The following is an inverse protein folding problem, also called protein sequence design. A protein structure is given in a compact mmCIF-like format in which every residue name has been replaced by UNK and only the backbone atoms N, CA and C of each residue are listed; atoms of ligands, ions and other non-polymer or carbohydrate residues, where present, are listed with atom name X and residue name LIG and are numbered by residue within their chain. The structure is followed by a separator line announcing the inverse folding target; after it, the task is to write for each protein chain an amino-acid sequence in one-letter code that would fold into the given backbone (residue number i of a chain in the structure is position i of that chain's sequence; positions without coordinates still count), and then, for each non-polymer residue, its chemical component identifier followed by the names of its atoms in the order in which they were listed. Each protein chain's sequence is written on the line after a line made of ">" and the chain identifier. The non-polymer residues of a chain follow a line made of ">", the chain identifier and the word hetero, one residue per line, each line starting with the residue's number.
data_IF_582053746246
#
_entry.id   IF_582053746246
#
_cell.length_a   1.000
_cell.length_b   1.000
_cell.length_c   1.000
_cell.angle_alpha   90.00
_cell.angle_beta   90.00
_cell.angle_gamma   90.00
#
_symmetry.space_group_name_H-M   'P 1'
#
loop_
_entity.id
_entity.type
_entity.pdbx_description
1 polymer ?
#
# COMPACT_ATOMS: atom_id res chain seq x y z
N UNK A 1 57.35 -33.48 64.75
CA UNK A 1 56.79 -32.90 66.12
C UNK A 1 55.57 -31.58 66.09
N UNK A 2 54.54 -32.05 66.53
CA UNK A 2 53.41 -32.68 66.34
C UNK A 2 51.94 -32.97 65.31
N UNK A 3 51.49 -33.56 64.61
CA UNK A 3 49.91 -33.07 64.42
C UNK A 3 48.96 -32.24 65.38
N UNK A 4 48.74 -31.28 64.78
CA UNK A 4 47.23 -30.80 65.02
C UNK A 4 45.78 -30.63 64.04
N UNK A 5 45.64 -31.83 64.21
CA UNK A 5 44.46 -32.59 63.64
C UNK A 5 43.26 -31.53 64.20
N UNK A 6 42.32 -30.62 63.02
CA UNK A 6 41.48 -29.72 63.14
C UNK A 6 40.01 -30.41 62.27
N UNK A 7 38.90 -31.20 63.04
CA UNK A 7 37.49 -31.35 62.71
C UNK A 7 37.15 -30.69 61.64
N UNK A 8 36.14 -31.81 60.63
CA UNK A 8 35.55 -31.20 59.21
C UNK A 8 34.49 -30.61 59.70
N UNK A 9 34.02 -29.29 59.37
CA UNK A 9 32.63 -28.21 58.91
C UNK A 9 31.29 -29.39 58.54
N UNK A 10 30.26 -29.10 59.00
CA UNK A 10 29.14 -29.80 59.48
C UNK A 10 28.43 -29.34 58.11
N UNK A 11 27.69 -30.27 57.16
CA UNK A 11 27.24 -29.87 55.79
C UNK A 11 25.58 -29.58 56.32
N UNK A 12 25.20 -28.97 55.83
CA UNK A 12 23.02 -28.54 56.10
C UNK A 12 22.68 -28.58 54.95
N UNK A 13 21.22 -29.31 54.72
CA UNK A 13 20.70 -29.96 53.21
C UNK A 13 20.28 -28.66 52.31
N UNK A 14 20.63 -29.00 51.39
CA UNK A 14 19.81 -27.90 50.30
C UNK A 14 18.44 -28.62 49.74
N UNK A 15 17.45 -27.16 50.02
CA UNK A 15 16.73 -26.99 49.75
C UNK A 15 16.31 -27.46 48.00
N UNK A 16 15.75 -28.17 47.33
CA UNK A 16 15.36 -28.86 46.32
C UNK A 16 14.16 -27.91 45.85
N UNK A 17 14.48 -26.95 44.66
CA UNK A 17 13.30 -26.84 44.12
C UNK A 17 12.85 -27.17 42.90
N UNK A 18 11.84 -27.67 42.72
CA UNK A 18 11.03 -28.55 42.12
C UNK A 18 9.58 -28.21 41.62
N UNK A 19 9.31 -28.06 40.17
CA UNK A 19 8.31 -27.91 39.95
C UNK A 19 6.97 -27.11 40.31
N UNK A 20 6.85 -25.97 39.58
CA UNK A 20 5.57 -25.03 39.56
C UNK A 20 5.45 -24.44 38.04
N UNK A 21 6.34 -24.80 37.14
CA UNK A 21 6.47 -23.83 35.65
C UNK A 21 5.36 -24.51 34.29
N UNK A 22 5.14 -25.90 34.90
CA UNK A 22 3.89 -26.23 33.28
C UNK A 22 2.94 -26.51 33.53
N UNK A 23 2.33 -25.91 34.65
CA UNK A 23 0.52 -25.72 34.51
C UNK A 23 0.17 -24.29 33.88
N UNK A 24 0.68 -23.22 33.83
CA UNK A 24 0.19 -21.98 33.23
C UNK A 24 0.68 -22.31 31.57
N UNK A 25 1.36 -22.64 31.12
CA UNK A 25 1.51 -23.08 29.63
C UNK A 25 0.20 -23.71 29.09
N UNK A 26 -0.50 -25.11 29.80
CA UNK A 26 -1.24 -25.24 29.54
C UNK A 26 -2.68 -24.81 29.48
N UNK A 27 -3.26 -24.01 29.70
CA UNK A 27 -4.28 -23.27 30.29
C UNK A 27 -4.19 -22.01 29.20
N UNK A 28 -2.87 -21.27 29.35
CA UNK A 28 -2.77 -20.69 27.55
C UNK A 28 -3.32 -20.98 26.53
N UNK A 29 -2.91 -21.80 26.47
CA UNK A 29 -2.68 -23.07 25.17
C UNK A 29 -3.63 -23.62 24.54
N UNK A 30 -4.57 -24.07 25.70
CA UNK A 30 -5.93 -24.62 25.45
C UNK A 30 -7.06 -23.07 25.21
N UNK A 31 -6.96 -22.17 25.98
CA UNK A 31 -7.64 -21.07 25.31
C UNK A 31 -7.03 -20.17 24.29
N UNK A 32 -6.35 -20.75 23.13
CA UNK A 32 -5.58 -19.89 22.19
C UNK A 32 -6.41 -20.78 21.02
N UNK A 33 -6.23 -22.21 21.22
CA UNK A 33 -7.12 -23.09 20.48
C UNK A 33 -8.62 -23.18 20.54
N UNK A 34 -9.24 -23.05 21.49
CA UNK A 34 -10.70 -22.30 21.70
C UNK A 34 -10.88 -21.10 21.16
N UNK A 35 -10.15 -20.04 20.81
CA UNK A 35 -10.51 -18.66 20.05
C UNK A 35 -10.07 -18.78 18.30
N UNK A 36 -9.27 -19.74 18.31
CA UNK A 36 -8.91 -20.38 16.70
C UNK A 36 -9.99 -20.86 15.84
N UNK A 37 -11.20 -21.77 16.92
CA UNK A 37 -12.53 -22.65 16.78
C UNK A 37 -13.43 -21.50 16.05
N UNK A 38 -13.99 -20.78 16.75
CA UNK A 38 -15.27 -19.72 16.18
C UNK A 38 -14.49 -18.45 14.70
N UNK A 39 -13.45 -18.96 14.33
CA UNK A 39 -13.27 -18.14 12.80
C UNK A 39 -13.81 -18.67 11.98
N UNK A 40 -15.16 -18.78 11.97
CA UNK A 40 -16.29 -18.98 11.07
C UNK A 40 -16.05 -18.04 9.76
N UNK A 41 -15.31 -18.40 8.94
CA UNK A 41 -15.24 -17.59 7.23
C UNK A 41 -16.73 -17.19 7.13
N UNK A 42 -17.70 -16.34 7.01
CA UNK A 42 -18.64 -15.89 6.31
C UNK A 42 -18.46 -15.65 5.34
N UNK A 43 -19.50 -16.42 4.48
CA UNK A 43 -19.16 -16.47 2.48
C UNK A 43 -19.83 -15.00 2.33
N UNK A 44 -18.89 -14.07 2.32
CA UNK A 44 -20.05 -12.94 1.65
C UNK A 44 -20.40 -13.28 0.01
N UNK A 45 -21.51 -14.17 -0.15
CA UNK A 45 -21.97 -13.83 -1.14
C UNK A 45 -22.99 -13.16 -1.39
N UNK A 46 -22.95 -11.79 -1.85
CA UNK A 46 -23.79 -11.04 -1.97
C UNK A 46 -24.74 -11.09 -3.64
N UNK A 47 -25.53 -11.97 -3.54
CA UNK A 47 -26.58 -12.25 -4.53
C UNK A 47 -27.00 -11.01 -5.01
N UNK A 48 -26.85 -10.65 -6.56
CA UNK A 48 -27.49 -9.43 -6.88
C UNK A 48 -28.18 -9.89 -7.99
N UNK A 49 -29.64 -9.00 -7.92
CA UNK A 49 -30.49 -9.50 -8.63
C UNK A 49 -31.05 -8.15 -9.70
N UNK A 50 -31.60 -8.39 -11.04
CA UNK A 50 -31.84 -7.86 -12.20
C UNK A 50 -33.29 -7.62 -11.91
N UNK A 51 -33.85 -6.36 -11.32
CA UNK A 51 -35.34 -6.23 -11.67
C UNK A 51 -35.97 -5.58 -12.39
N UNK A 52 -37.21 -5.43 -13.12
CA UNK A 52 -37.80 -4.88 -14.13
C UNK A 52 -38.33 -3.08 -13.17
N UNK A 53 -37.59 -2.72 -13.48
CA UNK A 53 -37.79 -1.22 -13.00
C UNK A 53 -38.84 -0.30 -13.58
N UNK A 54 -39.62 0.90 -12.81
CA UNK A 54 -40.14 1.68 -13.47
C UNK A 54 -40.19 2.00 -14.90
N UNK A 55 -40.96 2.06 -15.87
CA UNK A 55 -40.84 2.51 -17.50
C UNK A 55 -39.50 0.72 -17.95
N UNK A 56 -39.06 -0.37 -17.40
CA UNK A 56 -38.95 -0.45 -18.43
C UNK A 56 -37.60 -1.09 -18.11
N UNK A 57 -36.54 0.04 -17.49
CA UNK A 57 -35.28 0.13 -16.95
C UNK A 57 -34.78 -0.79 -15.96
N UNK A 58 -33.31 -1.78 -16.69
CA UNK A 58 -33.04 -2.65 -15.60
C UNK A 58 -32.73 -2.02 -13.96
N UNK A 59 -33.12 -2.41 -12.96
CA UNK A 59 -32.07 -1.78 -12.07
C UNK A 59 -31.99 -3.11 -10.93
N UNK A 60 -30.35 -3.01 -10.73
CA UNK A 60 -29.87 -4.28 -9.87
C UNK A 60 -29.65 -3.94 -8.59
N UNK A 61 -30.01 -4.76 -7.60
CA UNK A 61 -30.14 -4.73 -6.28
C UNK A 61 -29.43 -5.85 -5.72
N UNK A 62 -29.09 -6.08 -4.44
CA UNK A 62 -28.52 -6.60 -3.44
C UNK A 62 -29.12 -7.13 -2.88
N UNK A 63 -29.48 -8.58 -2.76
CA UNK A 63 -29.48 -9.89 -1.46
C UNK A 63 -31.33 -9.39 -1.30
N UNK A 64 -32.03 -8.80 -1.76
CA UNK A 64 -33.23 -8.87 -2.26
C UNK A 64 -34.31 -9.25 -3.31
N UNK A 65 -34.32 -10.06 -3.69
CA UNK A 65 -35.20 -10.91 -5.30
C UNK A 65 -36.64 -10.24 -4.46
N UNK A 66 -37.03 -9.35 -5.25
CA UNK A 66 -38.44 -8.95 -4.77
C UNK A 66 -39.24 -9.84 -6.02
N UNK A 67 -40.65 -9.38 -6.33
CA UNK A 67 -41.37 -9.65 -7.67
C UNK A 67 -41.39 -9.11 -8.89
N UNK A 68 -40.56 -9.62 -9.66
CA UNK A 68 -40.41 -9.18 -11.28
C UNK A 68 -38.57 -9.21 -11.48
N UNK A 69 -37.64 -9.07 -10.20
CA UNK A 69 -36.48 -9.79 -10.23
C UNK A 69 -35.99 -10.84 -10.72
N UNK A 70 -34.76 -10.73 -11.43
CA UNK A 70 -34.03 -12.53 -11.60
C UNK A 70 -32.80 -12.16 -11.28
N UNK A 71 -32.09 -13.31 -10.58
CA UNK A 71 -31.04 -13.52 -10.21
C UNK A 71 -29.99 -13.24 -10.95
N UNK A 72 -28.91 -12.74 -10.66
CA UNK A 72 -27.59 -12.76 -11.61
C UNK A 72 -26.64 -13.36 -11.25
N UNK A 73 -26.49 -14.56 -12.04
CA UNK A 73 -25.14 -15.42 -11.81
C UNK A 73 -23.90 -14.88 -12.19
N UNK A 74 -23.30 -14.20 -11.65
CA UNK A 74 -21.96 -14.00 -11.61
C UNK A 74 -21.14 -14.79 -11.85
N UNK A 75 -20.27 -14.72 -12.62
CA UNK A 75 -18.58 -15.66 -12.76
C UNK A 75 -17.92 -15.59 -11.38
N UNK A 76 -17.94 -16.62 -11.08
CA UNK A 76 -16.94 -16.32 -9.58
C UNK A 76 -15.78 -15.06 -9.67
N UNK A 77 -15.51 -14.20 -9.15
CA UNK A 77 -14.60 -13.40 -9.46
C UNK A 77 -13.30 -13.81 -8.61
N UNK A 78 -12.19 -14.16 -9.81
CA UNK A 78 -11.42 -15.10 -9.55
C UNK A 78 -10.01 -13.92 -9.04
N UNK A 79 -10.31 -13.56 -7.99
CA UNK A 79 -9.31 -12.60 -6.69
C UNK A 79 -7.95 -13.49 -6.94
N UNK A 80 -7.15 -13.32 -7.79
CA UNK A 80 -5.79 -13.79 -7.94
C UNK A 80 -5.18 -13.17 -6.51
N UNK A 81 -4.75 -13.74 -5.55
CA UNK A 81 -4.07 -13.39 -4.39
C UNK A 81 -2.59 -12.72 -4.94
N UNK A 82 -2.37 -11.14 -4.53
CA UNK A 82 -1.07 -10.56 -4.68
C UNK A 82 -0.44 -11.76 -4.26
N UNK A 83 0.59 -12.21 -4.81
CA UNK A 83 1.51 -13.19 -4.56
C UNK A 83 2.26 -11.56 -3.70
N UNK A 84 2.55 -12.32 -2.31
CA UNK A 84 3.91 -11.54 -1.42
C UNK A 84 4.97 -11.63 -1.91
N UNK A 85 5.61 -10.53 -2.48
CA UNK A 85 6.59 -10.85 -2.94
C UNK A 85 7.96 -10.89 -1.96
N UNK A 86 8.24 -12.02 -1.37
CA UNK A 86 9.29 -12.75 -0.88
C UNK A 86 10.43 -12.13 -1.10
N UNK A 87 10.97 -11.23 -0.78
CA UNK A 87 12.59 -10.97 -0.55
C UNK A 87 13.46 -12.75 -1.26
N UNK A 88 13.96 -12.53 -1.91
CA UNK A 88 14.75 -13.14 -2.07
C UNK A 88 15.90 -13.80 -1.28
N UNK A 89 15.73 -14.96 -0.39
CA UNK A 89 16.54 -15.32 0.16
C UNK A 89 17.78 -15.81 -0.73
N UNK A 90 19.01 -15.95 -0.43
CA UNK A 90 20.36 -15.48 -1.20
C UNK A 90 20.60 -17.50 -1.07
N UNK A 91 19.76 -17.91 -1.98
CA UNK A 91 19.92 -19.66 -1.95
C UNK A 91 20.04 -19.73 -3.48
N UNK A 92 21.75 -21.13 -3.77
CA UNK A 92 22.10 -21.46 -4.85
C UNK A 92 21.04 -21.76 -5.89
N UNK A 93 21.22 -21.16 -7.35
CA UNK A 93 20.82 -21.92 -7.90
C UNK A 93 19.54 -22.29 -8.51
N UNK A 94 18.33 -21.54 -8.75
CA UNK A 94 17.00 -21.90 -9.24
C UNK A 94 17.53 -21.25 -10.90
N UNK A 95 17.53 -22.28 -12.28
CA UNK A 95 17.56 -21.58 -13.26
C UNK A 95 16.14 -20.93 -13.50
N UNK A 96 16.33 -19.83 -14.62
CA UNK A 96 15.15 -19.55 -15.26
C UNK A 96 13.91 -19.86 -14.92
N UNK A 97 12.83 -19.68 -14.79
CA UNK A 97 11.69 -20.35 -14.25
C UNK A 97 11.10 -19.80 -16.09
N UNK A 98 10.66 -20.91 -16.67
CA UNK A 98 10.50 -21.25 -18.02
C UNK A 98 8.81 -20.48 -17.69
N UNK A 99 8.58 -19.65 -17.53
CA UNK A 99 7.47 -18.69 -18.39
C UNK A 99 6.48 -19.34 -18.90
N UNK A 100 5.25 -19.80 -19.06
CA UNK A 100 4.32 -21.05 -20.04
C UNK A 100 4.96 -20.72 -21.28
N UNK A 101 4.98 -21.17 -22.27
CA UNK A 101 5.72 -20.58 -23.51
C UNK A 101 4.51 -20.46 -24.89
N UNK A 102 3.15 -20.41 -23.93
CA UNK A 102 1.59 -19.81 -24.48
C UNK A 102 1.54 -18.77 -24.01
N UNK A 103 2.00 -17.58 -23.59
CA UNK A 103 1.53 -16.31 -23.45
C UNK A 103 2.45 -15.82 -25.04
N UNK A 104 2.07 -14.40 -25.60
CA UNK A 104 2.11 -13.71 -26.29
C UNK A 104 3.09 -12.71 -25.83
N UNK A 105 4.16 -12.28 -25.86
CA UNK A 105 5.60 -11.88 -25.72
C UNK A 105 5.48 -10.63 -26.82
N UNK A 106 5.37 -9.60 -25.98
CA UNK A 106 5.62 -8.36 -26.93
C UNK A 106 7.34 -8.47 -27.67
N UNK A 107 7.10 -7.75 -28.79
CA UNK A 107 8.38 -7.66 -29.36
C UNK A 107 9.24 -6.71 -29.04
N UNK A 108 10.52 -7.03 -28.94
CA UNK A 108 11.63 -5.55 -28.65
C UNK A 108 11.00 -3.83 -29.13
N UNK A 109 10.88 -4.18 -30.42
CA UNK A 109 11.37 -2.91 -31.31
C UNK A 109 9.66 -2.16 -30.67
N UNK A 110 8.52 -2.85 -30.53
CA UNK A 110 7.23 -2.22 -29.61
C UNK A 110 7.20 -1.84 -28.59
N UNK A 111 8.27 -2.87 -27.96
CA UNK A 111 8.60 -2.41 -26.24
C UNK A 111 9.63 -0.87 -26.02
N UNK A 112 10.52 -0.80 -26.79
CA UNK A 112 11.16 0.49 -27.56
C UNK A 112 10.66 1.34 -27.60
N UNK A 113 9.67 1.40 -28.96
CA UNK A 113 9.01 2.57 -29.16
C UNK A 113 8.02 2.65 -28.08
N UNK A 114 7.07 2.40 -27.03
CA UNK A 114 6.22 2.38 -26.12
C UNK A 114 6.84 3.28 -25.14
N UNK A 115 8.15 2.50 -24.56
CA UNK A 115 9.27 3.26 -23.69
C UNK A 115 9.72 4.82 -24.15
N UNK A 116 9.74 4.61 -25.43
CA UNK A 116 10.15 6.12 -26.31
C UNK A 116 8.83 6.97 -26.06
N UNK A 117 7.64 6.49 -26.19
CA UNK A 117 5.86 7.37 -25.99
C UNK A 117 5.95 7.97 -24.97
N UNK A 118 6.46 7.13 -23.76
CA UNK A 118 6.06 7.58 -22.30
C UNK A 118 7.20 8.23 -21.93
N UNK A 119 8.43 8.55 -22.50
CA UNK A 119 9.39 9.00 -21.90
C UNK A 119 8.97 10.44 -22.66
N UNK A 120 8.75 10.63 -24.18
CA UNK A 120 8.27 12.14 -24.92
C UNK A 120 7.35 12.23 -24.29
N UNK A 121 5.99 11.62 -23.46
CA UNK A 121 5.01 12.55 -22.34
C UNK A 121 5.37 13.15 -21.65
N UNK A 122 6.23 12.23 -20.56
CA UNK A 122 6.92 12.42 -19.45
C UNK A 122 7.80 13.82 -19.57
N UNK A 123 8.29 14.12 -20.76
CA UNK A 123 9.46 14.99 -20.76
C UNK A 123 8.42 16.29 -21.24
N UNK A 124 7.42 16.44 -21.96
CA UNK A 124 6.92 17.35 -22.07
C UNK A 124 5.67 18.08 -21.26
N UNK A 125 5.22 16.45 -19.96
CA UNK A 125 4.90 17.53 -19.36
C UNK A 125 5.50 17.66 -18.37
N UNK A 126 6.78 17.48 -18.10
CA UNK A 126 7.54 17.84 -17.12
C UNK A 126 8.20 19.38 -17.36
N UNK A 127 8.15 19.68 -18.44
CA UNK A 127 8.75 21.21 -19.69
C UNK A 127 7.35 22.15 -18.90
N UNK A 128 5.89 21.33 -19.03
CA UNK A 128 4.80 22.24 -18.64
C UNK A 128 5.07 22.73 -17.51
N UNK A 129 5.08 21.75 -16.50
CA UNK A 129 5.30 21.53 -15.22
C UNK A 129 6.15 22.95 -14.59
N UNK A 130 7.54 23.12 -15.38
CA UNK A 130 8.49 23.83 -15.01
C UNK A 130 8.10 25.39 -15.71
N UNK A 131 7.62 25.56 -16.68
CA UNK A 131 6.94 26.74 -17.21
C UNK A 131 6.12 27.05 -16.56
N UNK A 132 5.26 26.41 -16.03
CA UNK A 132 4.07 26.97 -14.86
C UNK A 132 4.90 27.25 -13.34
N UNK A 133 5.62 26.39 -12.76
CA UNK A 133 5.88 26.91 -11.78
C UNK A 133 6.77 28.14 -12.02
N UNK A 134 7.67 28.46 -12.99
CA UNK A 134 8.69 29.49 -13.63
C UNK A 134 7.86 30.96 -13.17
N UNK A 135 6.65 30.70 -13.83
CA UNK A 135 5.38 32.02 -14.39
C UNK A 135 4.61 32.46 -13.01
N UNK A 136 4.16 31.02 -11.75
CA UNK A 136 3.89 31.18 -10.65
C UNK A 136 4.93 32.17 -9.44
N UNK A 137 6.55 31.65 -9.61
CA UNK A 137 7.75 32.09 -8.63
C UNK A 137 7.58 33.57 -9.24
N UNK A 138 7.64 33.95 -10.49
CA UNK A 138 7.27 35.33 -10.97
C UNK A 138 6.83 36.44 -10.38
N UNK A 139 5.46 35.54 -10.26
CA UNK A 139 4.33 36.45 -9.81
C UNK A 139 4.35 36.36 -8.23
N UNK A 140 5.00 35.21 -8.04
CA UNK A 140 4.71 35.09 -6.15
C UNK A 140 6.08 36.10 -6.35
N UNK A 141 7.45 36.58 -6.87
CA UNK A 141 8.24 37.75 -6.28
C UNK A 141 8.60 37.53 -5.18
N UNK A 142 9.15 36.45 -5.05
CA UNK A 142 10.03 36.11 -3.36
C UNK A 142 9.23 36.36 -2.21
N UNK A 143 8.22 36.28 -1.87
CA UNK A 143 7.07 36.80 -0.95
C UNK A 143 5.98 38.11 -1.00
N UNK A 144 6.75 38.76 -2.29
CA UNK A 144 6.18 40.09 -2.58
C UNK A 144 4.87 40.62 -3.41
N UNK A 145 4.28 39.61 -3.85
CA UNK A 145 3.37 39.95 -5.37
C UNK A 145 3.08 41.30 -5.49
N UNK A 146 3.14 41.37 -7.08
CA UNK A 146 2.39 43.38 -7.08
C UNK A 146 1.13 43.14 -6.73
N UNK A 147 0.93 44.10 -6.35
CA UNK A 147 -0.57 44.44 -5.41
C UNK A 147 -1.15 44.79 -6.52
N UNK A 148 -2.95 43.83 -6.74
CA UNK A 148 -3.75 44.40 -7.80
C UNK A 148 -4.60 45.42 -7.70
N UNK A 149 -5.34 45.96 -8.72
CA UNK A 149 -6.18 46.91 -8.51
C UNK A 149 -7.49 46.47 -7.44
N UNK A 150 -7.99 45.41 -7.86
CA UNK A 150 -9.24 44.75 -7.42
C UNK A 150 -8.94 44.52 -5.59
N UNK A 151 -7.70 44.62 -4.97
CA UNK A 151 -6.87 43.84 -3.49
C UNK A 151 -7.21 45.29 -2.57
N UNK A 152 -8.34 45.83 -2.75
CA UNK A 152 -8.47 46.90 -1.80
C UNK A 152 -8.41 46.55 -0.59
N UNK A 153 -8.80 45.56 0.10
CA UNK A 153 -8.41 44.62 1.48
C UNK A 153 -7.15 44.09 1.42
N UNK A 154 -6.53 44.32 2.15
CA UNK A 154 -5.56 43.47 2.62
C UNK A 154 -5.64 42.80 3.12
N UNK A 155 -6.16 41.85 3.05
CA UNK A 155 -6.42 40.03 3.71
C UNK A 155 -6.43 39.52 2.39
N UNK A 156 -7.30 39.90 1.46
CA UNK A 156 -7.28 39.43 -0.01
C UNK A 156 -5.86 39.32 -0.54
N UNK A 157 -5.30 40.46 -0.49
CA UNK A 157 -3.71 40.14 -0.46
C UNK A 157 -2.49 39.28 -0.08
N UNK A 158 -2.88 38.94 1.73
CA UNK A 158 -2.52 37.86 1.82
C UNK A 158 -2.96 36.76 1.47
N UNK A 159 -4.11 36.27 1.56
CA UNK A 159 -4.93 34.98 1.06
C UNK A 159 -4.19 35.02 -0.32
N UNK A 160 -4.14 35.77 -1.22
CA UNK A 160 -3.08 35.02 -2.60
C UNK A 160 -1.71 34.59 -2.29
N UNK A 161 -1.39 35.68 -1.68
CA UNK A 161 0.28 35.08 -1.38
C UNK A 161 0.42 34.00 -1.04
N UNK A 162 0.09 33.83 0.15
CA UNK A 162 -0.56 32.60 0.53
C UNK A 162 -0.65 31.29 -0.24
N UNK A 163 -1.80 31.57 -1.10
CA UNK A 163 -2.42 30.73 -2.18
C UNK A 163 -1.19 30.42 -3.56
N UNK A 164 -0.19 31.46 -3.72
CA UNK A 164 0.98 31.45 -4.54
C UNK A 164 2.11 30.39 -3.90
N UNK A 165 2.24 30.55 -2.98
CA UNK A 165 3.37 30.04 -2.23
C UNK A 165 2.57 28.11 -2.09
N UNK A 166 1.79 27.70 -1.67
CA UNK A 166 1.06 26.92 -1.87
C UNK A 166 1.32 25.98 -3.16
N UNK A 167 0.61 26.51 -3.94
CA UNK A 167 0.67 26.63 -5.91
C UNK A 167 2.03 26.68 -5.81
N UNK A 168 3.02 26.82 -5.75
CA UNK A 168 4.79 26.76 -5.82
C UNK A 168 4.73 25.43 -4.98
N UNK A 169 4.74 25.07 -4.13
CA UNK A 169 5.00 23.96 -3.46
C UNK A 169 4.32 22.46 -3.56
N UNK A 170 3.25 22.58 -4.10
CA UNK A 170 2.36 20.92 -5.20
C UNK A 170 3.31 21.36 -6.55
N UNK A 171 3.64 22.37 -7.11
CA UNK A 171 4.15 22.52 -8.55
C UNK A 171 5.52 22.06 -8.32
N UNK A 172 6.10 21.96 -7.02
CA UNK A 172 7.69 21.52 -6.90
C UNK A 172 7.20 20.16 -6.90
N UNK A 173 6.45 19.78 -5.78
CA UNK A 173 5.93 18.08 -5.65
C UNK A 173 5.98 17.40 -6.90
N UNK A 174 5.07 17.86 -7.68
CA UNK A 174 4.72 17.20 -9.02
C UNK A 174 5.65 17.23 -9.96
N UNK A 175 6.87 17.88 -9.94
CA UNK A 175 7.97 17.96 -10.82
C UNK A 175 8.89 17.43 -10.96
N UNK A 176 8.99 17.14 -9.33
CA UNK A 176 9.94 15.83 -8.68
C UNK A 176 9.21 14.69 -9.06
N UNK A 177 8.42 14.44 -8.84
CA UNK A 177 7.28 13.17 -9.03
C UNK A 177 7.77 12.91 -10.72
N UNK A 178 7.62 13.80 -11.61
CA UNK A 178 7.78 13.85 -13.34
C UNK A 178 9.18 13.11 -13.40
N UNK A 179 10.02 13.72 -12.36
CA UNK A 179 11.96 13.56 -12.97
C UNK A 179 11.92 12.30 -12.12
N UNK A 180 11.28 12.00 -10.81
CA UNK A 180 11.38 10.36 -10.37
C UNK A 180 11.06 9.46 -11.33
N UNK A 181 9.74 9.47 -11.96
CA UNK A 181 9.08 8.79 -13.05
C UNK A 181 9.83 8.77 -14.13
N UNK A 182 10.55 9.65 -14.79
CA UNK A 182 11.85 9.79 -16.38
C UNK A 182 12.99 8.87 -15.48
N UNK A 183 13.69 8.96 -14.27
CA UNK A 183 14.87 8.69 -14.05
C UNK A 183 14.53 6.93 -13.35
N UNK A 184 13.73 6.57 -13.90
CA UNK A 184 12.98 5.42 -13.43
C UNK A 184 13.12 4.37 -15.21
N UNK A 185 12.96 4.91 -15.98
CA UNK A 185 12.55 4.61 -17.27
C UNK A 185 14.07 4.60 -17.82
N UNK A 186 15.09 4.24 -17.30
CA UNK A 186 16.45 3.78 -17.55
C UNK A 186 16.22 2.75 -18.80
N UNK A 187 17.28 3.11 -19.82
CA UNK A 187 17.38 1.80 -21.14
C UNK A 187 17.26 1.01 -20.84
#
# INVERSE_FOLDING_TARGET
>A
MDALEFPPPSLHPAHRFGARMHASAAVCAMLALALLCWSRPAPAQSEIYVCTGPNGVPEYRNGNGGKGCKRLSLPEVMTVPGGRVNAPAAGKGAGPAVAPAAFPRVDSATQKSRDGERRAVLEQELQSEEAKLAALRAEYNNGQPERQGNERNYQRYLDRTAALRDDIARGEANAASLRRELSNLKD
#
